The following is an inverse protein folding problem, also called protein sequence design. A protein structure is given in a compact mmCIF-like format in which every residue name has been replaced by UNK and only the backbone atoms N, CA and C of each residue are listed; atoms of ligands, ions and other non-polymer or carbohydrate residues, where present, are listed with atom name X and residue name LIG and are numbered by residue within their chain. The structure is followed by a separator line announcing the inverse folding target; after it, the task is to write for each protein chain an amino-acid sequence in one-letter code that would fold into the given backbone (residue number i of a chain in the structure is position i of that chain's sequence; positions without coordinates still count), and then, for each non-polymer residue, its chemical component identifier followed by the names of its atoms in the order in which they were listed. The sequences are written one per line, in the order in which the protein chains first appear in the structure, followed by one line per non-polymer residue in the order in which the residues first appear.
data_IF_466975251357
#
_entry.id   IF_466975251357
#
_cell.length_a   1.000
_cell.length_b   1.000
_cell.length_c   1.000
_cell.angle_alpha   90.00
_cell.angle_beta   90.00
_cell.angle_gamma   90.00
#
_symmetry.space_group_name_H-M   'P 1'
#
loop_
_entity.id
_entity.type
_entity.pdbx_description
1 polymer ?
#
# COMPACT_ATOMS: atom_id res chain seq x y z
N UNK A 1 13.95 -36.37 -47.44
CA UNK A 1 12.77 -36.37 -48.35
C UNK A 1 11.65 -37.12 -47.63
N UNK A 2 10.35 -36.80 -47.87
CA UNK A 2 9.25 -37.37 -47.69
C UNK A 2 8.99 -38.81 -46.53
N UNK A 3 7.50 -38.56 -46.24
CA UNK A 3 6.46 -37.68 -45.58
C UNK A 3 5.91 -38.84 -44.80
N UNK A 4 5.17 -38.59 -44.47
CA UNK A 4 3.56 -38.53 -43.95
C UNK A 4 2.82 -39.92 -43.18
N UNK A 5 2.48 -39.98 -41.77
CA UNK A 5 0.88 -40.14 -41.38
C UNK A 5 0.81 -40.07 -40.05
N UNK A 6 -0.41 -38.95 -39.28
CA UNK A 6 -1.20 -38.63 -39.73
C UNK A 6 -2.37 -39.20 -38.41
N UNK A 7 -2.86 -38.47 -37.59
CA UNK A 7 -3.69 -38.42 -36.30
C UNK A 7 -5.29 -39.27 -36.17
N UNK A 8 -4.94 -39.96 -34.98
CA UNK A 8 -6.85 -40.14 -34.36
C UNK A 8 -6.16 -39.83 -32.79
N UNK A 9 -6.84 -38.86 -32.26
CA UNK A 9 -7.92 -38.24 -31.77
C UNK A 9 -9.16 -39.22 -31.11
N UNK A 10 -8.87 -39.31 -29.54
CA UNK A 10 -9.65 -39.29 -28.81
C UNK A 10 -9.39 -38.66 -27.73
N UNK A 11 -9.83 -37.45 -27.16
CA UNK A 11 -11.40 -37.09 -26.66
C UNK A 11 -11.81 -36.99 -25.49
N UNK A 12 -11.32 -36.09 -24.73
CA UNK A 12 -11.72 -35.74 -23.15
C UNK A 12 -12.01 -33.98 -23.31
N UNK A 13 -13.08 -33.80 -23.38
CA UNK A 13 -14.02 -32.81 -23.20
C UNK A 13 -13.55 -31.91 -21.84
N UNK A 14 -12.48 -31.25 -21.63
CA UNK A 14 -11.77 -30.58 -20.62
C UNK A 14 -12.95 -28.89 -20.89
N UNK A 15 -13.80 -29.15 -20.52
CA UNK A 15 -14.98 -27.89 -20.04
C UNK A 15 -14.29 -26.77 -19.23
N UNK A 16 -13.19 -26.29 -20.23
CA UNK A 16 -12.37 -24.79 -19.23
C UNK A 16 -13.58 -23.90 -19.31
N UNK A 17 -13.70 -23.99 -17.83
CA UNK A 17 -14.80 -23.05 -17.61
C UNK A 17 -14.42 -21.27 -17.76
N UNK A 18 -14.85 -20.90 -18.75
CA UNK A 18 -15.31 -19.73 -19.11
C UNK A 18 -14.62 -18.54 -17.73
N UNK A 19 -13.19 -18.36 -18.63
CA UNK A 19 -12.53 -16.97 -18.01
C UNK A 19 -13.33 -16.26 -18.27
N UNK A 20 -13.45 -15.62 -17.17
CA UNK A 20 -14.35 -14.63 -17.15
C UNK A 20 -13.56 -13.41 -17.18
N UNK A 21 -13.16 -13.03 -19.16
CA UNK A 21 -12.59 -11.75 -18.54
C UNK A 21 -13.60 -10.29 -18.30
N UNK A 22 -13.60 -10.04 -17.93
CA UNK A 22 -14.26 -8.85 -17.21
C UNK A 22 -13.82 -8.04 -16.24
N UNK A 23 -13.28 -6.81 -16.68
CA UNK A 23 -12.91 -5.85 -15.98
C UNK A 23 -11.02 -5.54 -15.60
N UNK A 24 -10.45 -5.69 -16.80
CA UNK A 24 -8.87 -5.71 -16.25
C UNK A 24 -8.09 -4.78 -15.79
N UNK A 25 -8.99 -3.71 -14.49
CA UNK A 25 -8.26 -2.87 -13.80
C UNK A 25 -7.58 -3.48 -12.94
N UNK A 26 -6.18 -3.44 -12.49
CA UNK A 26 -5.94 -3.80 -11.32
C UNK A 26 -6.11 -3.67 -9.89
N UNK A 27 -6.46 -3.99 -9.28
CA UNK A 27 -6.74 -3.74 -7.84
C UNK A 27 -6.31 -2.16 -7.82
N UNK A 28 -7.01 -0.98 -6.99
CA UNK A 28 -6.33 -0.25 -6.39
C UNK A 28 -5.85 0.34 -5.51
N UNK A 29 -5.22 0.87 -4.99
CA UNK A 29 -4.30 1.21 -3.42
C UNK A 29 -5.38 0.84 -2.99
N UNK A 30 -4.91 0.37 -1.40
CA UNK A 30 -6.27 -0.09 -0.60
C UNK A 30 -6.46 1.38 0.37
N UNK A 31 -7.69 1.56 0.66
CA UNK A 31 -8.33 2.24 1.17
C UNK A 31 -7.86 2.35 2.77
N UNK A 32 -7.30 2.92 3.33
CA UNK A 32 -7.41 3.06 5.31
C UNK A 32 -7.41 4.25 5.55
N UNK A 33 -7.73 4.52 6.65
CA UNK A 33 -7.14 5.52 7.65
C UNK A 33 -6.46 5.20 8.78
N UNK A 34 -5.65 5.88 9.02
CA UNK A 34 -4.30 5.11 9.51
C UNK A 34 -3.37 6.50 10.22
N UNK A 35 -3.20 7.49 9.69
CA UNK A 35 -2.54 8.82 9.95
C UNK A 35 -3.11 10.05 9.53
N UNK A 36 -3.81 10.55 10.44
CA UNK A 36 -4.78 11.67 10.06
C UNK A 36 -3.76 12.93 9.43
N UNK A 37 -2.70 13.15 10.11
CA UNK A 37 -1.95 14.56 10.24
C UNK A 37 -0.43 14.10 9.89
N UNK A 38 0.09 14.88 8.73
CA UNK A 38 1.48 14.48 9.34
C UNK A 38 2.05 16.23 8.70
N UNK A 39 2.57 16.84 10.17
CA UNK A 39 2.71 18.18 10.21
C UNK A 39 4.14 18.43 10.16
N UNK A 40 5.35 19.95 10.46
CA UNK A 40 6.00 20.32 10.74
C UNK A 40 5.67 20.87 12.64
N UNK A 41 6.38 20.03 13.50
CA UNK A 41 6.45 20.28 14.49
C UNK A 41 7.30 21.86 14.89
N UNK A 42 7.14 22.29 16.06
CA UNK A 42 7.78 23.86 16.72
C UNK A 42 8.99 23.48 16.04
N UNK A 43 9.36 24.90 15.28
CA UNK A 43 10.55 25.45 14.76
C UNK A 43 10.77 24.73 13.64
N UNK A 44 9.99 23.35 12.81
CA UNK A 44 9.85 23.08 11.99
C UNK A 44 11.34 22.45 11.71
N UNK A 45 11.68 21.40 12.48
CA UNK A 45 12.68 20.83 13.16
C UNK A 45 12.30 19.35 12.97
N UNK A 46 10.98 19.14 13.41
CA UNK A 46 11.11 18.21 13.37
C UNK A 46 9.24 17.81 12.22
N UNK A 47 8.93 16.30 12.31
CA UNK A 47 7.34 16.16 12.06
C UNK A 47 6.76 15.53 13.22
N UNK A 48 5.68 15.69 13.62
CA UNK A 48 4.84 15.44 14.21
C UNK A 48 3.76 14.83 13.47
N UNK A 49 3.28 13.51 14.24
CA UNK A 49 2.27 12.77 13.15
C UNK A 49 1.30 12.29 14.18
N UNK A 50 -0.10 12.55 13.32
CA UNK A 50 -1.14 12.15 14.11
C UNK A 50 -1.42 10.26 13.46
N UNK A 51 -1.87 10.17 14.87
CA UNK A 51 -2.70 8.81 14.60
C UNK A 51 -3.68 8.97 14.72
N UNK A 52 -4.44 7.74 13.37
CA UNK A 52 -5.89 8.54 13.59
C UNK A 52 -6.90 8.09 14.48
N UNK A 53 -7.64 8.63 15.02
CA UNK A 53 -8.59 8.27 16.34
C UNK A 53 -9.40 7.06 16.52
N UNK A 54 -10.02 6.35 14.68
CA UNK A 54 -10.62 5.59 14.36
C UNK A 54 -9.72 4.45 13.50
N UNK A 55 -8.57 4.27 13.45
CA UNK A 55 -7.98 3.96 12.03
C UNK A 55 -8.81 2.18 11.28
N UNK A 56 -8.83 2.96 10.32
CA UNK A 56 -9.79 1.16 9.70
C UNK A 56 -8.55 0.96 8.16
N UNK A 57 -9.11 -0.04 7.73
CA UNK A 57 -8.76 -0.36 6.15
C UNK A 57 -9.56 -1.40 5.39
N UNK A 58 -9.79 -1.28 4.67
CA UNK A 58 -10.16 -2.19 3.37
C UNK A 58 -9.97 -3.58 3.03
N UNK A 59 -10.25 -4.37 3.28
CA UNK A 59 -9.43 -5.54 2.78
C UNK A 59 -10.50 -6.72 2.33
N UNK A 60 -9.82 -7.70 1.58
CA UNK A 60 -10.30 -8.75 1.32
C UNK A 60 -10.41 -9.70 2.16
N UNK A 61 -9.64 -9.77 3.02
CA UNK A 61 -9.50 -10.88 4.18
C UNK A 61 -11.12 -11.54 4.90
N UNK A 62 -11.04 -12.34 5.21
CA UNK A 62 -12.73 -13.00 5.28
C UNK A 62 -12.29 -14.19 6.66
N UNK A 63 -12.92 -13.37 7.37
CA UNK A 63 -12.98 -14.21 8.54
C UNK A 63 -13.49 -14.89 8.80
N UNK A 64 -14.97 -15.68 8.03
CA UNK A 64 -15.44 -17.19 8.12
C UNK A 64 -15.03 -17.85 7.68
N UNK A 65 -13.92 -17.60 6.64
CA UNK A 65 -13.24 -18.97 6.01
C UNK A 65 -11.77 -19.46 6.51
N UNK A 66 -10.74 -18.41 7.69
CA UNK A 66 -9.96 -18.59 8.79
C UNK A 66 -10.57 -19.43 9.89
N UNK A 67 -11.80 -19.75 9.95
CA UNK A 67 -12.49 -20.59 11.59
C UNK A 67 -12.12 -21.59 11.74
N UNK A 68 -12.36 -22.79 10.30
CA UNK A 68 -12.84 -24.01 10.36
C UNK A 68 -11.71 -24.92 9.39
N UNK A 69 -10.81 -25.00 9.65
CA UNK A 69 -10.19 -26.34 8.72
C UNK A 69 -9.12 -27.40 9.65
N UNK A 70 -10.15 -28.11 10.28
CA UNK A 70 -9.47 -29.38 11.09
C UNK A 70 -9.91 -30.16 9.29
N UNK A 71 -8.41 -31.12 8.95
CA UNK A 71 -7.94 -31.71 8.18
C UNK A 71 -8.20 -31.49 6.83
N UNK A 72 -7.17 -32.46 6.04
CA UNK A 72 -6.32 -31.45 4.94
C UNK A 72 -7.02 -30.95 3.83
N UNK A 73 -6.73 -29.92 3.54
CA UNK A 73 -7.02 -29.75 2.14
C UNK A 73 -5.87 -28.45 2.22
N UNK A 74 -4.65 -28.62 1.83
CA UNK A 74 -3.57 -27.64 1.92
C UNK A 74 -3.06 -27.47 0.15
N UNK A 75 -4.56 -27.27 -0.67
CA UNK A 75 -4.29 -27.22 -2.33
C UNK A 75 -5.12 -26.28 -2.59
N UNK A 76 -6.43 -25.74 -1.87
CA UNK A 76 -7.00 -25.01 -2.66
C UNK A 76 -7.23 -23.37 -1.25
N UNK A 77 -6.60 -23.39 -0.34
CA UNK A 77 -6.62 -22.30 0.54
C UNK A 77 -5.18 -21.81 -0.26
N UNK A 78 -4.70 -21.73 -1.36
CA UNK A 78 -3.43 -21.14 -2.33
C UNK A 78 -4.00 -20.25 -3.34
N UNK A 79 -5.62 -20.19 -3.47
CA UNK A 79 -6.10 -19.96 -5.07
C UNK A 79 -6.89 -18.35 -4.44
N UNK A 80 -6.69 -18.12 -3.13
CA UNK A 80 -7.07 -16.67 -2.74
C UNK A 80 -5.41 -16.16 -2.54
N UNK A 81 -5.06 -14.86 -3.36
CA UNK A 81 -3.88 -14.16 -3.37
C UNK A 81 -3.93 -12.91 -2.17
N UNK A 82 -4.15 -13.89 -1.24
CA UNK A 82 -4.26 -12.79 0.25
C UNK A 82 -2.79 -12.23 0.32
N UNK A 83 -2.49 -10.87 0.16
CA UNK A 83 -1.17 -10.60 0.08
C UNK A 83 -0.45 -11.07 1.18
N UNK A 84 0.63 -12.14 1.38
CA UNK A 84 2.04 -12.06 1.82
C UNK A 84 2.50 -10.78 1.43
N UNK A 85 2.56 -9.51 1.97
CA UNK A 85 3.32 -8.50 1.70
C UNK A 85 5.00 -8.99 1.90
N UNK A 86 5.30 -9.95 0.85
CA UNK A 86 6.86 -9.80 0.46
C UNK A 86 7.26 -8.94 -1.05
N UNK A 87 7.21 -7.58 -0.40
CA UNK A 87 7.37 -6.64 -1.59
C UNK A 87 8.75 -6.67 -2.25
N UNK A 88 8.73 -7.37 -2.55
CA UNK A 88 10.71 -7.85 -3.02
C UNK A 88 10.89 -7.70 -5.03
N UNK A 89 10.85 -6.67 -5.45
CA UNK A 89 12.17 -6.48 -5.74
C UNK A 89 12.17 -4.84 -6.99
N UNK A 90 12.62 -3.99 -6.36
CA UNK A 90 12.84 -2.67 -7.48
C UNK A 90 13.74 -2.97 -8.64
N UNK A 91 13.08 -1.91 -9.84
CA UNK A 91 14.13 -2.23 -10.90
C UNK A 91 13.60 -1.50 -11.82
N UNK A 92 13.55 -0.53 -12.27
CA UNK A 92 13.49 0.71 -13.53
C UNK A 92 13.42 0.00 -14.68
N UNK A 93 12.76 1.17 -15.32
CA UNK A 93 12.51 1.14 -16.82
C UNK A 93 11.26 0.56 -17.62
N UNK A 94 9.94 0.91 -17.05
CA UNK A 94 8.69 1.08 -18.22
C UNK A 94 8.24 0.31 -18.40
N UNK A 95 7.55 -0.23 -17.30
CA UNK A 95 6.66 -1.04 -16.82
C UNK A 95 5.63 -0.75 -16.07
N UNK A 96 3.96 -0.56 -16.07
CA UNK A 96 2.82 -1.02 -15.52
C UNK A 96 2.97 -2.26 -15.00
N UNK A 97 4.00 -2.50 -13.57
CA UNK A 97 3.84 -3.44 -12.65
C UNK A 97 4.11 -2.84 -11.24
N UNK A 98 3.53 -4.00 -10.46
CA UNK A 98 2.98 -3.13 -9.16
C UNK A 98 3.83 -2.33 -7.86
N UNK A 99 4.80 -1.34 -8.54
CA UNK A 99 5.22 -0.50 -8.21
C UNK A 99 5.87 0.44 -8.94
N UNK A 100 5.38 0.88 -10.31
CA UNK A 100 5.94 1.37 -11.28
C UNK A 100 5.19 2.72 -11.16
N UNK A 101 5.84 4.20 -10.92
CA UNK A 101 5.69 5.21 -10.91
C UNK A 101 5.09 5.75 -12.20
N UNK A 102 3.58 5.90 -12.28
CA UNK A 102 3.26 5.96 -13.24
C UNK A 102 3.08 7.96 -13.73
N UNK A 103 2.48 8.44 -15.26
CA UNK A 103 3.13 9.43 -15.64
C UNK A 103 2.25 11.03 -15.18
N UNK A 104 1.12 10.28 -13.84
CA UNK A 104 0.46 11.57 -13.30
C UNK A 104 1.37 12.08 -11.88
N UNK A 105 1.10 13.21 -11.97
CA UNK A 105 1.79 14.59 -11.03
C UNK A 105 1.10 14.57 -9.54
N UNK A 106 2.06 14.98 -8.60
CA UNK A 106 1.09 14.83 -7.21
C UNK A 106 0.07 16.41 -7.13
N UNK A 107 -0.13 17.06 -8.48
CA UNK A 107 -1.00 18.04 -8.43
C UNK A 107 -2.06 17.42 -8.75
N UNK A 108 -2.11 16.26 -10.08
CA UNK A 108 -3.04 15.55 -10.58
C UNK A 108 -4.07 14.37 -9.80
N UNK A 109 -3.04 13.77 -8.87
CA UNK A 109 -3.65 12.59 -8.14
C UNK A 109 -4.59 12.95 -7.21
N UNK A 110 -5.13 11.98 -7.18
CA UNK A 110 -6.26 11.92 -6.08
C UNK A 110 -6.18 12.02 -4.67
N UNK A 111 -7.03 12.84 -3.90
CA UNK A 111 -6.33 13.06 -2.82
C UNK A 111 -7.71 12.20 -1.18
N UNK A 112 -6.35 11.43 -0.52
CA UNK A 112 -7.54 11.49 0.79
C UNK A 112 -8.82 12.10 1.33
N UNK A 113 -9.34 12.05 2.51
CA UNK A 113 -9.89 12.75 3.46
C UNK A 113 -8.63 14.02 3.97
N UNK A 114 -7.73 13.29 4.02
CA UNK A 114 -6.73 14.11 4.96
C UNK A 114 -5.79 14.87 4.19
N UNK A 115 -6.33 15.09 2.74
CA UNK A 115 -5.53 15.92 1.86
C UNK A 115 -4.18 15.50 1.15
N UNK A 116 -4.08 14.31 1.71
CA UNK A 116 -2.65 13.33 1.01
C UNK A 116 -2.60 13.07 -0.07
N UNK A 117 -2.09 13.33 -1.28
CA UNK A 117 -1.93 12.34 -2.87
C UNK A 117 -2.02 11.09 -2.53
N UNK A 118 -3.12 10.48 -3.16
CA UNK A 118 -2.87 8.67 -3.16
C UNK A 118 -1.77 8.53 -4.36
N UNK A 119 -0.93 7.53 -3.80
CA UNK A 119 0.32 7.31 -4.65
C UNK A 119 -0.23 5.86 -5.41
N UNK A 120 -0.12 6.31 -6.76
CA UNK A 120 -1.21 5.34 -7.89
C UNK A 120 -2.69 4.95 -8.01
N UNK A 121 -3.25 5.93 -6.99
CA UNK A 121 -4.77 6.08 -7.07
C UNK A 121 -4.87 6.56 -8.20
N UNK A 122 -6.29 5.98 -8.92
CA UNK A 122 -7.01 6.67 -9.89
C UNK A 122 -8.03 7.54 -10.12
N UNK A 123 -8.87 7.78 -10.91
CA UNK A 123 -10.08 8.76 -11.05
C UNK A 123 -11.46 7.64 -11.05
N UNK A 124 -10.78 6.55 -11.53
CA UNK A 124 -11.55 5.26 -11.88
C UNK A 124 -11.62 4.07 -10.20
N UNK A 125 -10.67 4.76 -9.27
CA UNK A 125 -10.22 3.79 -8.12
C UNK A 125 -11.70 3.54 -7.30
N UNK A 126 -12.68 4.44 -7.32
CA UNK A 126 -13.85 4.53 -6.99
C UNK A 126 -14.87 3.47 -7.40
N UNK A 127 -14.77 3.22 -8.98
CA UNK A 127 -15.66 2.70 -9.84
C UNK A 127 -15.19 1.09 -9.59
N UNK A 128 -13.61 0.95 -9.11
CA UNK A 128 -13.54 -0.52 -9.13
C UNK A 128 -13.73 -1.20 -7.70
N UNK A 129 -13.99 -0.06 -6.84
CA UNK A 129 -14.65 -0.57 -5.38
C UNK A 129 -16.34 -1.08 -5.36
N UNK A 130 -17.02 -0.13 -6.38
CA UNK A 130 -18.50 0.08 -6.36
C UNK A 130 -18.34 -1.20 -7.12
N UNK A 131 -17.87 -2.01 -8.41
CA UNK A 131 -17.43 -3.67 -8.50
C UNK A 131 -17.15 -4.35 -8.06
N UNK A 132 -16.67 -4.20 -6.90
CA UNK A 132 -15.69 -5.44 -6.25
C UNK A 132 -16.73 -5.24 -4.22
N UNK A 133 -17.74 -4.25 -4.24
CA UNK A 133 -18.60 -4.15 -2.78
C UNK A 133 -18.56 -5.70 -2.21
N UNK A 134 -18.37 -6.20 -2.61
CA UNK A 134 -19.18 -7.66 -1.86
C UNK A 134 -17.95 -8.68 -1.72
N UNK A 135 -16.46 -8.35 -2.10
CA UNK A 135 -15.58 -8.81 -1.85
C UNK A 135 -14.51 -8.07 -1.06
N UNK A 136 -14.91 -6.95 -0.46
CA UNK A 136 -14.20 -5.89 0.26
C UNK A 136 -14.90 -5.29 1.00
N UNK A 137 -14.39 -5.42 2.51
CA UNK A 137 -15.09 -5.39 3.76
C UNK A 137 -14.24 -4.28 4.40
N UNK A 138 -14.92 -3.54 4.79
CA UNK A 138 -14.25 -2.27 6.17
C UNK A 138 -13.74 -3.25 7.12
N UNK A 139 -12.74 -2.85 7.90
CA UNK A 139 -12.06 -3.51 9.47
C UNK A 139 -11.97 -2.53 9.72
N UNK A 140 -12.63 -2.52 11.32
CA UNK A 140 -11.51 -1.58 11.94
C UNK A 140 -10.36 -2.13 12.50
N UNK A 141 -9.02 -1.47 12.87
CA UNK A 141 -7.78 -1.24 12.87
C UNK A 141 -7.40 -0.76 13.90
N UNK A 142 -6.40 -1.19 14.95
CA UNK A 142 -5.57 -0.57 15.88
C UNK A 142 -3.59 -0.68 15.37
N UNK A 143 -3.52 0.60 15.77
CA UNK A 143 -2.04 0.95 15.27
C UNK A 143 -1.42 0.39 16.53
N UNK A 144 -0.46 -1.15 15.87
CA UNK A 144 0.48 -1.69 16.67
C UNK A 144 1.26 -1.41 16.81
N UNK A 145 1.78 -0.29 15.96
CA UNK A 145 2.99 -0.09 15.39
C UNK A 145 3.56 1.49 15.00
N UNK A 146 4.66 2.40 15.21
CA UNK A 146 4.81 3.55 14.41
C UNK A 146 6.14 3.31 13.90
N UNK A 147 6.23 3.90 12.71
CA UNK A 147 7.57 3.76 12.02
C UNK A 147 8.22 5.12 11.51
N UNK A 148 8.96 5.60 11.20
CA UNK A 148 10.23 6.79 10.87
C UNK A 148 10.80 6.62 10.04
N UNK A 149 11.11 6.76 8.88
CA UNK A 149 12.53 6.44 8.15
C UNK A 149 12.93 7.66 7.25
N UNK A 150 14.08 8.04 6.94
CA UNK A 150 14.62 8.95 5.53
C UNK A 150 14.94 7.80 4.29
N UNK A 151 13.88 8.19 3.44
CA UNK A 151 13.87 7.60 2.28
C UNK A 151 15.01 8.18 1.18
N UNK A 152 15.93 9.14 1.82
CA UNK A 152 16.64 9.60 0.74
C UNK A 152 16.57 10.90 0.36
N UNK A 153 17.16 11.82 -0.41
CA UNK A 153 17.52 12.66 -1.12
C UNK A 153 16.27 13.19 -2.31
N UNK A 154 15.76 13.75 -2.71
CA UNK A 154 14.50 14.11 -3.40
C UNK A 154 15.56 13.18 -4.69
N UNK A 155 16.74 13.25 -5.14
CA UNK A 155 17.39 12.60 -6.63
C UNK A 155 17.37 11.20 -6.18
N UNK A 156 17.91 10.29 -5.24
CA UNK A 156 17.86 8.94 -4.76
C UNK A 156 15.89 8.65 -4.71
N UNK A 157 15.38 9.12 -4.64
CA UNK A 157 13.82 8.78 -4.20
C UNK A 157 13.05 8.72 -5.15
N UNK A 158 13.38 9.52 -6.45
CA UNK A 158 12.52 9.98 -7.69
C UNK A 158 13.31 8.59 -8.64
N UNK A 159 14.52 8.21 -8.04
CA UNK A 159 15.50 7.21 -8.73
C UNK A 159 14.86 5.55 -8.49
N UNK A 160 14.58 5.15 -7.13
CA UNK A 160 14.69 4.06 -6.62
C UNK A 160 13.29 4.39 -5.62
N UNK A 161 12.35 4.54 -5.62
CA UNK A 161 11.19 4.65 -4.17
C UNK A 161 10.84 3.40 -3.80
N UNK A 162 11.15 3.49 -2.39
CA UNK A 162 10.58 2.13 -1.95
C UNK A 162 8.49 1.67 -2.42
N UNK A 163 8.71 0.74 -2.05
CA UNK A 163 7.25 0.43 -2.21
C UNK A 163 6.40 0.26 -1.01
N UNK A 164 5.01 0.24 -0.99
CA UNK A 164 4.06 0.36 0.44
C UNK A 164 4.55 -0.27 1.86
N UNK A 165 5.56 -1.07 1.66
CA UNK A 165 5.77 -2.36 2.95
C UNK A 165 6.61 -1.55 3.81
N UNK A 166 6.96 -1.95 4.79
CA UNK A 166 7.97 -1.83 5.68
C UNK A 166 9.18 -1.35 5.23
N UNK A 167 10.30 -0.41 5.42
CA UNK A 167 11.60 0.61 4.98
C UNK A 167 12.18 -0.02 6.22
N UNK A 168 13.35 -0.12 5.75
CA UNK A 168 14.56 -0.24 7.27
C UNK A 168 14.12 1.01 7.99
N UNK A 169 13.27 1.33 9.30
CA UNK A 169 13.03 2.17 10.11
C UNK A 169 14.22 2.81 10.66
N UNK A 170 14.65 4.06 10.82
CA UNK A 170 15.17 4.40 11.91
C UNK A 170 14.84 4.99 13.12
N UNK A 171 13.67 4.85 13.58
CA UNK A 171 12.43 4.66 14.36
C UNK A 171 11.48 4.25 14.41
N UNK A 172 11.28 3.29 15.31
CA UNK A 172 9.77 2.59 15.48
C UNK A 172 9.67 2.54 16.87
N UNK A 173 8.11 2.78 17.13
CA UNK A 173 7.66 2.86 18.34
C UNK A 173 6.53 2.14 18.37
N UNK A 174 6.58 1.43 19.45
CA UNK A 174 5.34 0.10 19.79
C UNK A 174 4.90 0.51 20.85
N UNK A 175 2.67 0.47 20.09
CA UNK A 175 2.07 0.95 20.85
C UNK A 175 2.18 2.40 20.96
N UNK A 176 2.36 2.70 19.80
CA UNK A 176 2.22 4.71 19.57
C UNK A 176 0.96 5.55 20.01
N UNK A 177 1.69 6.35 20.83
CA UNK A 177 0.53 7.42 21.17
C UNK A 177 -0.13 8.31 20.40
N UNK A 178 -1.24 8.96 20.43
CA UNK A 178 -1.87 9.83 18.95
C UNK A 178 -1.46 10.60 18.42
N UNK A 179 0.00 11.53 19.30
CA UNK A 179 0.71 12.21 18.29
C UNK A 179 2.14 11.98 18.43
N UNK A 180 3.08 11.43 17.78
CA UNK A 180 3.96 11.39 17.80
C UNK A 180 5.16 12.07 17.47
N UNK A 181 6.35 12.63 17.36
CA UNK A 181 6.92 13.56 16.90
C UNK A 181 8.60 12.56 16.42
N UNK A 182 8.98 12.88 15.50
CA UNK A 182 10.42 12.61 15.09
C UNK A 182 11.41 13.50 14.04
N UNK A 183 12.69 13.66 14.82
CA UNK A 183 13.64 15.25 14.17
C UNK A 183 14.25 14.65 13.08
N UNK A 184 14.05 15.64 12.29
CA UNK A 184 14.38 15.72 10.84
C UNK A 184 15.83 15.98 10.52
N UNK A 185 16.84 15.15 10.18
CA UNK A 185 18.48 15.67 10.20
C UNK A 185 19.02 16.24 9.00
N UNK A 186 18.23 15.80 8.01
CA UNK A 186 18.33 16.83 6.79
C UNK A 186 16.96 16.99 5.91
N UNK A 187 17.02 17.68 4.51
CA UNK A 187 16.45 17.69 3.44
C UNK A 187 16.37 16.26 2.92
N UNK A 188 14.65 16.19 2.29
CA UNK A 188 15.04 14.82 1.32
C UNK A 188 13.45 14.43 1.94
N UNK A 189 13.16 12.68 1.34
CA UNK A 189 11.96 11.87 1.45
C UNK A 189 12.03 11.25 2.69
N UNK A 190 11.28 11.58 3.55
CA UNK A 190 10.72 10.66 4.79
C UNK A 190 9.47 10.07 4.96
N UNK A 191 9.42 8.84 5.18
CA UNK A 191 8.44 7.67 5.38
C UNK A 191 7.93 7.74 6.89
N UNK A 192 6.70 7.87 7.28
CA UNK A 192 5.90 7.72 8.66
C UNK A 192 5.07 6.62 8.41
N UNK A 193 4.91 5.57 8.63
CA UNK A 193 3.79 4.43 8.23
C UNK A 193 3.49 3.88 10.12
N UNK A 194 2.37 3.39 9.89
CA UNK A 194 1.84 2.48 11.04
C UNK A 194 1.20 1.34 10.77
N UNK A 195 1.59 0.70 11.55
CA UNK A 195 1.28 -0.68 11.26
C UNK A 195 -0.44 -1.10 11.47
N UNK A 196 -0.87 -1.59 11.35
CA UNK A 196 -2.74 -1.69 11.54
C UNK A 196 -2.65 -3.06 11.23
N UNK A 197 -3.38 -3.90 13.18
CA UNK A 197 -3.57 -4.80 13.20
C UNK A 197 -5.22 -4.56 13.84
N UNK A 198 -5.58 -6.13 13.10
CA UNK A 198 -7.39 -5.82 13.39
C UNK A 198 -7.65 -5.87 15.12
N UNK A 199 -8.54 -5.20 14.92
CA UNK A 199 -9.41 -5.00 16.65
C UNK A 199 -10.39 -5.89 17.03
N UNK A 200 -10.57 -6.61 16.19
CA UNK A 200 -11.61 -7.65 16.30
C UNK A 200 -11.72 -8.53 15.70
N UNK A 201 -10.53 -9.10 14.68
CA UNK A 201 -9.85 -10.06 14.08
C UNK A 201 -8.43 -10.00 14.20
N UNK A 202 -7.88 -11.37 14.36
CA UNK A 202 -6.92 -11.86 14.29
C UNK A 202 -5.74 -11.96 13.14
N UNK A 203 -5.99 -10.43 12.47
CA UNK A 203 -5.23 -10.71 11.15
C UNK A 203 -4.32 -9.41 11.11
N UNK A 204 -2.99 -9.45 10.84
CA UNK A 204 -2.34 -8.65 10.45
C UNK A 204 -2.15 -7.56 8.67
N UNK A 205 -2.85 -6.22 9.02
CA UNK A 205 -3.12 -6.16 7.85
C UNK A 205 -1.90 -5.32 7.01
N UNK A 206 -0.79 -5.52 7.27
CA UNK A 206 0.57 -4.68 7.09
C UNK A 206 0.12 -3.27 7.53
N UNK A 207 1.43 -2.44 6.95
CA UNK A 207 1.84 -1.15 6.75
C UNK A 207 0.52 -0.27 5.84
N UNK A 208 0.45 1.20 6.60
CA UNK A 208 -0.11 2.03 5.92
C UNK A 208 0.81 3.06 6.18
N UNK A 209 1.22 3.75 5.03
CA UNK A 209 2.25 4.67 4.57
C UNK A 209 2.12 6.11 4.47
N UNK A 210 2.46 7.78 4.80
CA UNK A 210 2.71 8.40 3.88
C UNK A 210 4.25 9.04 3.64
N UNK A 211 4.42 9.20 2.75
CA UNK A 211 6.41 9.71 2.28
C UNK A 211 5.43 10.87 2.11
N UNK A 212 6.74 12.12 3.08
CA UNK A 212 6.73 13.04 2.98
C UNK A 212 7.51 13.90 2.19
N UNK A 213 8.18 14.75 1.43
CA UNK A 213 8.86 15.62 0.71
C UNK A 213 9.52 16.26 1.87
N UNK A 214 10.51 16.86 2.50
CA UNK A 214 11.13 17.65 3.42
C UNK A 214 12.01 18.86 2.23
N UNK A 215 12.02 20.01 2.37
CA UNK A 215 13.13 20.45 1.55
C UNK A 215 12.93 22.03 2.93
N UNK A 216 14.10 22.38 2.98
CA UNK A 216 15.19 23.87 3.48
C UNK A 216 14.09 24.84 2.93
N UNK A 217 13.75 25.95 3.78
CA UNK A 217 13.32 26.88 3.64
C UNK A 217 14.45 27.73 3.48
N UNK A 218 14.39 28.55 2.05
CA UNK A 218 15.11 29.23 1.32
C UNK A 218 15.79 30.04 2.34
N UNK A 219 16.55 30.72 2.91
CA UNK A 219 16.77 31.44 4.04
C UNK A 219 16.69 31.58 5.83
N UNK A 220 16.76 30.05 5.87
CA UNK A 220 16.01 29.94 7.31
C UNK A 220 16.75 28.72 7.72
N UNK A 221 17.18 28.25 9.17
CA UNK A 221 17.16 26.78 9.42
C UNK A 221 16.14 26.40 10.01
N UNK A 222 14.77 26.48 8.93
CA UNK A 222 13.52 25.71 9.06
C UNK A 222 13.35 24.74 7.75
N UNK A 223 12.56 23.59 8.06
CA UNK A 223 12.33 22.95 6.64
C UNK A 223 10.51 23.31 6.50
N UNK A 224 10.48 22.38 5.27
CA UNK A 224 8.63 22.98 4.43
C UNK A 224 8.57 21.26 4.58
N UNK A 225 6.97 21.28 4.39
CA UNK A 225 6.91 20.05 3.76
C UNK A 225 6.19 20.76 2.09
N UNK A 226 6.95 19.85 1.04
CA UNK A 226 6.28 20.02 -0.12
C UNK A 226 5.26 19.19 -1.18
N UNK A 227 5.15 17.96 -0.62
CA UNK A 227 4.70 17.01 -1.03
C UNK A 227 4.49 15.61 -0.18
N UNK A 228 3.27 15.41 -0.23
CA UNK A 228 2.89 14.46 0.80
C UNK A 228 2.04 13.07 0.09
N UNK A 229 2.40 12.14 0.02
CA UNK A 229 1.74 10.85 -0.42
C UNK A 229 1.39 9.54 -0.01
N UNK A 230 0.60 9.84 0.66
CA UNK A 230 -0.50 8.28 0.67
C UNK A 230 0.06 7.07 0.44
N UNK A 231 0.60 6.24 0.72
CA UNK A 231 1.67 4.87 -0.07
C UNK A 231 0.86 3.57 0.34
N UNK A 232 -0.29 3.17 -0.24
CA UNK A 232 -0.58 1.87 0.20
C UNK A 232 -0.48 0.80 -0.29
N UNK A 233 -0.56 -0.66 -0.02
CA UNK A 233 -0.29 -1.79 -0.34
C UNK A 233 -1.79 -1.76 -1.86
N UNK A 234 -1.83 -2.94 -2.80
CA UNK A 234 -3.28 -2.96 -3.53
C UNK A 234 -3.87 -4.08 -2.77
N UNK A 235 -5.50 -3.80 -2.81
CA UNK A 235 -6.63 -4.38 -1.97
C UNK A 235 -6.84 -6.10 -2.24
#
# INVERSE_FOLDING_TARGET
MRRRRLLQLSGVAVTAAVAGCLGNNPPPPRRSNAISDVALGDQSESLTVNVADDPWVMSRYDADTSGSLAEPSSVLAALSPVGLASAQKGGGRGGSGATGRGTGGYTTAPRTGHGYAVYHGGDDDDEWYENHRDEVQRYGAAAGALGFAYLGSNAAFTDDPPGPGPVPWDEKRTEPSDTETFDLSRPGWYRVATKLDGENVNHDFGWAAVDVRVDSQFGQDSYDIEEEWKVSPRI
#
